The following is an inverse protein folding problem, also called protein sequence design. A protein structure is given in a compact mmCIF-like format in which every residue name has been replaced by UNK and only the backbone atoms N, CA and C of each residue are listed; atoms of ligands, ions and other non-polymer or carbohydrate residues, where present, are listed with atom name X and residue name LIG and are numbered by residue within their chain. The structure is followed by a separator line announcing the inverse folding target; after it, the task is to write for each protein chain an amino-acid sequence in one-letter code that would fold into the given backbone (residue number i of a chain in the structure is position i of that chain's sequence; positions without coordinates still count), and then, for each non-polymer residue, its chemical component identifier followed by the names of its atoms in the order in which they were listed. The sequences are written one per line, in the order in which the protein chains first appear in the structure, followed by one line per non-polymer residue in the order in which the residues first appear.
data_IF_927414272324
#
_entry.id   IF_927414272324
#
_cell.length_a   1.000
_cell.length_b   1.000
_cell.length_c   1.000
_cell.angle_alpha   90.00
_cell.angle_beta   90.00
_cell.angle_gamma   90.00
#
_symmetry.space_group_name_H-M   'P 1'
#
loop_
_entity.id
_entity.type
_entity.pdbx_description
1 polymer ?
#
# COMPACT_ATOMS: atom_id res chain seq x y z
N UNK A 1 21.53 2.02 -56.62
CA UNK A 1 21.25 2.87 -56.13
C UNK A 1 19.95 3.22 -55.33
N UNK A 2 20.29 3.36 -54.05
CA UNK A 2 18.79 4.28 -53.08
C UNK A 2 19.51 4.18 -52.09
N UNK A 3 19.42 5.66 -51.59
CA UNK A 3 20.10 5.86 -50.46
C UNK A 3 19.14 6.16 -49.04
N UNK A 4 20.06 6.19 -48.41
CA UNK A 4 19.96 6.75 -46.78
C UNK A 4 18.66 7.17 -46.24
N UNK A 5 17.85 6.19 -45.84
CA UNK A 5 16.70 6.81 -44.65
C UNK A 5 17.18 6.02 -42.96
N UNK A 6 17.99 7.04 -42.40
CA UNK A 6 18.01 6.65 -41.01
C UNK A 6 16.57 6.65 -40.62
N UNK A 7 16.87 5.76 -39.41
CA UNK A 7 15.26 5.13 -39.17
C UNK A 7 15.46 6.94 -37.58
N UNK A 8 13.90 7.27 -37.89
CA UNK A 8 14.09 8.26 -36.72
C UNK A 8 14.30 7.59 -35.58
N UNK A 9 14.66 6.49 -34.81
CA UNK A 9 14.76 6.06 -33.64
C UNK A 9 15.67 6.35 -32.71
N UNK A 10 16.90 6.34 -33.82
CA UNK A 10 18.49 6.52 -33.05
C UNK A 10 18.23 7.75 -32.53
N UNK A 11 17.78 8.86 -33.23
CA UNK A 11 17.54 10.19 -32.44
C UNK A 11 17.29 10.30 -31.01
N UNK A 12 16.10 9.29 -30.40
CA UNK A 12 15.58 9.05 -29.21
C UNK A 12 16.36 9.12 -28.19
N UNK A 13 16.91 7.57 -28.40
CA UNK A 13 18.22 7.02 -27.76
C UNK A 13 19.48 8.05 -27.36
N UNK A 14 19.65 8.61 -28.57
CA UNK A 14 20.56 9.60 -28.23
C UNK A 14 20.49 10.93 -27.13
N UNK A 15 18.95 11.34 -27.15
CA UNK A 15 18.27 12.01 -26.27
C UNK A 15 18.55 11.29 -24.56
N UNK A 16 18.12 10.51 -24.59
CA UNK A 16 17.93 9.82 -23.09
C UNK A 16 19.56 8.87 -22.68
N UNK A 17 20.60 9.19 -23.46
CA UNK A 17 21.66 8.90 -23.02
C UNK A 17 22.64 9.60 -22.70
N UNK A 18 22.46 11.28 -23.10
CA UNK A 18 23.14 12.82 -22.83
C UNK A 18 23.00 13.37 -21.35
N UNK A 19 22.53 12.43 -20.45
CA UNK A 19 22.39 12.56 -18.79
C UNK A 19 22.78 11.68 -17.63
N UNK A 20 23.84 11.02 -18.06
CA UNK A 20 24.92 10.24 -17.19
C UNK A 20 25.93 10.08 -17.70
N UNK A 21 26.71 11.41 -17.74
CA UNK A 21 28.39 11.60 -17.64
C UNK A 21 28.53 12.07 -15.99
N UNK A 22 28.93 11.54 -15.39
CA UNK A 22 29.56 11.99 -14.28
C UNK A 22 30.86 11.65 -14.69
N UNK A 23 31.91 12.23 -14.68
CA UNK A 23 33.19 12.32 -15.24
C UNK A 23 34.09 11.67 -13.94
N UNK A 24 34.04 10.42 -13.69
CA UNK A 24 35.26 9.81 -13.30
C UNK A 24 36.67 9.65 -14.14
N UNK A 25 37.25 10.94 -13.73
CA UNK A 25 38.98 10.60 -14.45
C UNK A 25 39.64 10.32 -13.35
N UNK A 26 39.82 8.66 -13.76
CA UNK A 26 41.41 8.43 -13.88
C UNK A 26 41.58 7.28 -14.25
N UNK A 27 42.20 7.06 -15.49
CA UNK A 27 43.72 6.56 -15.95
C UNK A 27 43.27 4.76 -16.12
N UNK A 28 43.83 4.62 -17.17
CA UNK A 28 44.06 3.25 -17.40
C UNK A 28 43.06 2.37 -18.33
N UNK A 29 43.18 1.55 -19.73
CA UNK A 29 42.95 0.88 -20.00
C UNK A 29 42.57 -0.86 -19.70
N UNK A 30 41.61 -1.36 -19.70
CA UNK A 30 41.28 -2.88 -20.94
C UNK A 30 39.74 -3.82 -20.40
N UNK A 31 39.30 -4.00 -21.10
CA UNK A 31 38.33 -5.66 -21.26
C UNK A 31 36.62 -4.41 -20.89
N UNK A 32 35.88 -4.92 -21.95
CA UNK A 32 34.97 -4.46 -21.64
C UNK A 32 33.71 -5.77 -20.81
N UNK A 33 33.89 -5.65 -20.09
CA UNK A 33 32.53 -5.91 -18.95
C UNK A 33 31.23 -5.50 -19.53
N UNK A 34 30.43 -5.79 -20.18
CA UNK A 34 29.05 -5.38 -20.25
C UNK A 34 28.36 -6.10 -18.85
N UNK A 35 28.79 -4.79 -17.70
CA UNK A 35 27.40 -5.34 -17.04
C UNK A 35 25.99 -5.15 -17.31
N UNK A 36 25.79 -6.23 -17.81
CA UNK A 36 24.59 -6.50 -18.36
C UNK A 36 23.31 -6.30 -16.84
N UNK A 37 22.96 -5.04 -16.55
CA UNK A 37 22.68 -5.33 -15.47
C UNK A 37 20.34 -5.67 -15.96
N UNK A 38 20.15 -6.97 -15.71
CA UNK A 38 19.27 -7.42 -16.03
C UNK A 38 17.73 -6.59 -15.65
N UNK A 39 17.43 -5.99 -16.86
CA UNK A 39 16.17 -5.11 -16.20
C UNK A 39 15.08 -5.80 -16.54
N UNK A 40 14.73 -6.33 -15.39
CA UNK A 40 13.37 -6.66 -15.64
C UNK A 40 12.20 -5.58 -16.10
N UNK A 41 12.62 -5.30 -17.45
CA UNK A 41 10.99 -5.32 -18.09
C UNK A 41 10.26 -6.12 -17.44
N UNK A 42 9.01 -5.97 -16.70
CA UNK A 42 7.87 -6.76 -16.65
C UNK A 42 7.22 -5.78 -18.03
N UNK A 43 7.45 -6.33 -19.53
CA UNK A 43 6.54 -5.67 -20.59
C UNK A 43 5.05 -6.05 -20.19
N UNK A 44 4.27 -4.64 -19.62
CA UNK A 44 2.91 -4.83 -19.94
C UNK A 44 2.94 -4.26 -21.30
N UNK A 45 3.03 -4.94 -22.36
CA UNK A 45 2.51 -4.37 -23.73
C UNK A 45 0.98 -4.07 -23.49
N UNK A 46 0.41 -2.77 -23.47
CA UNK A 46 -0.54 -2.13 -24.06
C UNK A 46 -1.13 -0.97 -24.46
N UNK A 47 -1.28 -0.94 -25.79
CA UNK A 47 -1.40 0.41 -26.36
C UNK A 47 -0.45 1.07 -26.94
N UNK A 48 0.71 0.96 -27.16
CA UNK A 48 1.80 1.97 -27.54
C UNK A 48 2.22 2.76 -26.44
N UNK A 49 1.89 2.92 -24.90
CA UNK A 49 2.97 3.62 -24.19
C UNK A 49 3.60 2.16 -22.96
N UNK A 50 5.12 2.31 -23.22
CA UNK A 50 5.72 1.75 -21.99
C UNK A 50 6.03 2.36 -20.67
N UNK A 51 5.35 2.41 -19.69
CA UNK A 51 5.53 2.98 -18.57
C UNK A 51 6.31 1.76 -17.82
N UNK A 52 8.07 1.63 -18.11
CA UNK A 52 9.15 1.63 -17.67
C UNK A 52 9.45 2.01 -16.10
N UNK A 53 9.20 1.06 -14.82
CA UNK A 53 9.11 1.02 -13.74
C UNK A 53 10.58 0.47 -13.47
N UNK A 54 11.36 1.31 -13.05
CA UNK A 54 12.93 0.58 -12.94
C UNK A 54 13.32 -0.15 -11.90
N UNK A 55 13.15 -1.14 -12.15
CA UNK A 55 13.57 -2.54 -10.90
C UNK A 55 14.72 -3.09 -11.45
N UNK A 56 15.80 -2.22 -11.26
CA UNK A 56 17.27 -2.71 -11.52
C UNK A 56 17.60 -3.89 -11.04
N UNK A 57 18.58 -4.65 -11.10
CA UNK A 57 19.28 -5.18 -10.03
C UNK A 57 18.95 -6.97 -9.48
N UNK A 58 17.46 -7.23 -10.08
CA UNK A 58 16.81 -8.44 -9.65
C UNK A 58 17.60 -9.64 -9.87
N UNK A 59 17.87 -10.07 -10.78
CA UNK A 59 19.49 -10.85 -11.42
C UNK A 59 20.63 -10.63 -12.18
N UNK A 60 21.65 -11.11 -11.58
CA UNK A 60 22.75 -11.06 -12.78
C UNK A 60 23.01 -11.91 -13.43
N UNK A 61 23.08 -11.73 -14.35
CA UNK A 61 23.67 -12.38 -15.74
C UNK A 61 24.93 -12.85 -15.36
N UNK A 62 25.25 -14.30 -15.21
CA UNK A 62 26.94 -15.06 -15.57
C UNK A 62 27.17 -15.36 -16.41
N UNK A 63 26.49 -15.51 -17.73
CA UNK A 63 26.69 -16.22 -19.20
C UNK A 63 25.52 -16.61 -19.77
N UNK A 64 25.37 -16.40 -21.25
CA UNK A 64 24.68 -17.01 -22.18
C UNK A 64 23.05 -18.11 -21.53
N UNK A 65 22.32 -16.91 -21.14
CA UNK A 65 21.04 -17.53 -20.56
C UNK A 65 21.06 -18.50 -19.12
N UNK A 66 22.43 -17.88 -18.13
CA UNK A 66 22.21 -17.98 -17.15
C UNK A 66 22.83 -17.16 -16.29
N UNK A 67 21.81 -17.15 -14.41
CA UNK A 67 21.72 -16.14 -13.97
C UNK A 67 22.04 -16.32 -12.27
N UNK A 68 22.41 -15.66 -11.56
CA UNK A 68 22.55 -15.57 -10.30
C UNK A 68 21.36 -14.60 -9.53
N UNK A 69 20.81 -15.01 -8.28
CA UNK A 69 20.26 -13.96 -7.57
C UNK A 69 21.40 -12.84 -7.07
N UNK A 70 20.46 -11.84 -6.60
CA UNK A 70 21.11 -10.66 -6.29
C UNK A 70 20.94 -10.34 -4.97
N UNK A 71 21.50 -9.54 -3.66
CA UNK A 71 20.78 -9.31 -2.50
C UNK A 71 19.26 -8.59 -2.50
N UNK A 72 19.05 -7.72 -4.00
CA UNK A 72 17.43 -7.77 -4.21
C UNK A 72 16.49 -8.63 -4.09
N UNK A 73 17.31 -9.52 -5.00
CA UNK A 73 16.24 -10.83 -5.31
C UNK A 73 16.10 -11.50 -4.14
N UNK A 74 17.14 -11.61 -2.98
CA UNK A 74 16.71 -11.64 -1.36
C UNK A 74 15.92 -11.23 -0.63
N UNK A 75 15.75 -10.06 -1.04
CA UNK A 75 15.11 -8.99 -0.34
C UNK A 75 13.52 -9.06 -0.69
N UNK A 76 13.40 -9.04 -2.02
CA UNK A 76 12.16 -9.67 -2.38
C UNK A 76 11.15 -11.16 -1.52
N UNK A 77 12.38 -12.03 -1.69
CA UNK A 77 11.43 -12.89 -0.45
C UNK A 77 12.00 -13.31 0.96
N UNK A 78 12.13 -12.00 1.52
CA UNK A 78 12.58 -11.69 3.03
C UNK A 78 11.23 -11.01 3.25
N UNK A 79 10.22 -11.59 4.41
CA UNK A 79 9.74 -10.54 4.73
C UNK A 79 9.79 -9.95 5.64
N UNK A 80 10.66 -9.70 6.29
CA UNK A 80 11.49 -8.13 6.84
C UNK A 80 11.72 -7.27 6.59
N UNK A 81 12.20 -7.32 4.87
CA UNK A 81 12.79 -6.15 4.39
C UNK A 81 11.43 -5.24 3.64
N UNK A 82 10.82 -5.96 3.78
CA UNK A 82 9.23 -5.07 3.51
C UNK A 82 8.90 -4.38 2.06
N UNK A 83 9.97 -5.40 0.63
CA UNK A 83 10.67 -4.91 -0.44
C UNK A 83 9.27 -5.87 -0.95
N UNK A 84 9.20 -6.49 -0.95
CA UNK A 84 7.85 -7.36 -1.60
C UNK A 84 6.69 -6.79 -1.15
N UNK A 85 6.41 -5.89 -0.18
CA UNK A 85 4.92 -5.23 0.45
C UNK A 85 5.15 -3.69 -0.92
N UNK A 86 6.25 -3.01 -1.08
CA UNK A 86 6.37 -2.18 -1.82
C UNK A 86 6.68 -2.45 -3.39
N UNK A 87 6.78 -3.44 -3.73
CA UNK A 87 6.84 -3.96 -5.14
C UNK A 87 5.37 -4.45 -5.63
N UNK A 88 4.59 -4.68 -4.44
CA UNK A 88 3.14 -5.11 -4.76
C UNK A 88 2.27 -3.62 -4.93
N UNK A 89 2.68 -2.66 -3.86
CA UNK A 89 2.43 -1.38 -4.01
C UNK A 89 2.48 -0.87 -4.96
N UNK A 90 3.57 -0.75 -5.39
CA UNK A 90 4.10 -0.36 -6.84
C UNK A 90 3.25 -0.70 -8.19
N UNK A 91 3.22 -1.87 -7.96
CA UNK A 91 2.16 -2.62 -9.18
C UNK A 91 0.91 -2.60 -9.52
N UNK A 92 0.11 -2.62 -7.92
CA UNK A 92 -0.98 -2.26 -7.78
C UNK A 92 -1.77 -1.15 -8.05
N UNK A 93 -1.17 -0.61 -7.70
CA UNK A 93 -1.51 1.01 -7.25
C UNK A 93 -0.86 1.90 -8.17
N UNK A 94 0.04 2.53 -8.14
CA UNK A 94 1.13 3.50 -9.10
C UNK A 94 1.02 2.84 -10.89
N UNK A 95 1.71 1.98 -11.06
CA UNK A 95 1.89 1.31 -12.62
C UNK A 95 0.24 1.97 -13.45
N UNK A 96 -0.58 1.35 -12.51
CA UNK A 96 -1.62 1.13 -13.16
C UNK A 96 -2.04 2.57 -13.52
N UNK A 97 -2.32 3.46 -12.41
CA UNK A 97 -2.66 5.09 -12.54
C UNK A 97 -1.48 5.43 -13.87
N UNK A 98 -0.61 5.02 -13.88
CA UNK A 98 0.17 5.29 -14.55
C UNK A 98 0.34 5.46 -15.99
N UNK A 99 -0.50 4.33 -16.15
CA UNK A 99 -1.44 3.86 -17.74
C UNK A 99 -2.51 4.44 -17.97
N UNK A 100 -2.90 4.99 -16.89
CA UNK A 100 -4.39 6.02 -17.39
C UNK A 100 -4.37 7.43 -17.32
N UNK A 101 -2.88 7.92 -17.20
CA UNK A 101 -2.59 9.13 -17.46
C UNK A 101 -2.81 9.30 -18.43
N UNK A 102 -2.26 9.30 -19.79
CA UNK A 102 -2.27 9.91 -20.86
C UNK A 102 -3.69 10.40 -21.45
N UNK A 103 -4.97 8.78 -21.33
CA UNK A 103 -5.96 9.48 -21.35
C UNK A 103 -7.02 10.03 -20.28
N UNK A 104 -6.60 10.77 -19.25
CA UNK A 104 -6.69 11.35 -18.47
C UNK A 104 -6.39 13.05 -18.36
N UNK A 105 -4.93 12.99 -19.76
CA UNK A 105 -4.47 14.37 -19.35
C UNK A 105 -5.14 15.17 -20.65
N UNK A 106 -5.52 14.27 -21.68
CA UNK A 106 -5.92 14.14 -22.38
C UNK A 106 -8.07 14.50 -22.34
N UNK A 107 -8.25 13.75 -21.49
CA UNK A 107 -9.59 14.48 -21.15
C UNK A 107 -9.97 15.88 -20.51
N UNK A 108 -8.30 15.90 -19.79
CA UNK A 108 -8.58 18.03 -19.20
C UNK A 108 -8.07 18.61 -20.04
N UNK A 109 -7.83 18.30 -21.35
CA UNK A 109 -6.82 19.56 -22.24
C UNK A 109 -5.30 19.74 -21.78
N UNK A 110 -4.78 18.94 -20.78
CA UNK A 110 -3.43 18.91 -20.44
C UNK A 110 -3.31 20.04 -19.88
N UNK A 111 -4.49 20.54 -19.23
CA UNK A 111 -4.45 21.64 -17.68
C UNK A 111 -3.99 21.12 -16.34
N UNK A 112 -3.83 21.92 -15.97
CA UNK A 112 -2.74 21.32 -14.45
C UNK A 112 -4.21 21.03 -13.52
N UNK A 113 -4.18 19.26 -13.31
CA UNK A 113 -5.45 19.63 -12.41
C UNK A 113 -5.24 19.62 -10.71
N UNK A 114 -6.95 20.58 -10.68
CA UNK A 114 -6.85 21.06 -9.43
C UNK A 114 -7.89 20.21 -8.13
N UNK A 115 -8.30 19.04 -8.67
CA UNK A 115 -9.32 18.50 -7.70
C UNK A 115 -8.62 17.43 -7.70
N UNK A 116 -8.21 16.89 -6.00
CA UNK A 116 -8.11 15.88 -5.40
C UNK A 116 -9.10 14.94 -5.91
N UNK A 117 -10.01 14.62 -6.33
CA UNK A 117 -11.20 13.45 -6.23
C UNK A 117 -11.04 13.05 -8.18
N UNK A 118 -11.04 14.06 -9.17
CA UNK A 118 -10.67 13.59 -10.30
C UNK A 118 -9.24 13.83 -10.63
N UNK A 119 -8.41 12.46 -11.09
CA UNK A 119 -7.28 12.27 -11.19
C UNK A 119 -7.28 10.88 -12.45
N UNK A 120 -6.38 10.86 -12.83
CA UNK A 120 -5.95 9.50 -13.50
C UNK A 120 -6.15 8.00 -12.29
N UNK A 121 -5.80 7.94 -11.53
CA UNK A 121 -6.46 6.91 -10.92
C UNK A 121 -7.44 6.19 -10.67
N UNK A 122 -8.65 6.86 -10.93
CA UNK A 122 -10.09 6.30 -11.72
C UNK A 122 -10.00 5.74 -12.77
N UNK A 123 -9.16 6.11 -13.55
CA UNK A 123 -9.21 5.12 -15.12
C UNK A 123 -8.46 3.88 -14.81
N UNK A 124 -8.07 3.04 -13.87
CA UNK A 124 -7.49 2.51 -13.41
C UNK A 124 -7.70 1.51 -12.43
N UNK A 125 -8.59 1.92 -11.23
CA UNK A 125 -8.68 1.33 -10.27
C UNK A 125 -10.52 0.79 -10.15
N UNK A 126 -10.63 -0.80 -10.46
CA UNK A 126 -11.29 -1.67 -11.15
C UNK A 126 -13.04 -1.02 -10.99
N UNK A 127 -13.06 -0.16 -9.54
CA UNK A 127 -14.16 -0.28 -8.74
C UNK A 127 -15.10 1.27 -9.00
N UNK A 128 -13.92 2.09 -10.37
CA UNK A 128 -13.78 3.10 -10.44
C UNK A 128 -13.75 4.27 -9.65
N UNK A 129 -12.70 4.09 -8.28
CA UNK A 129 -12.81 4.70 -7.47
C UNK A 129 -11.42 5.81 -7.91
N UNK A 130 -11.56 6.97 -6.97
CA UNK A 130 -10.53 7.66 -6.82
C UNK A 130 -9.77 7.11 -6.06
N UNK A 131 -7.92 7.61 -5.99
CA UNK A 131 -7.37 7.24 -4.57
C UNK A 131 -7.74 7.16 -3.41
N UNK A 132 -8.65 8.64 -2.76
CA UNK A 132 -9.08 8.57 -1.58
C UNK A 132 -10.33 7.82 -1.54
N UNK A 133 -10.76 7.35 -2.22
CA UNK A 133 -12.24 6.54 -2.43
C UNK A 133 -11.82 5.15 -2.19
N UNK A 134 -10.81 4.67 -2.74
CA UNK A 134 -10.35 3.64 -2.80
C UNK A 134 -9.63 3.40 -1.21
N UNK A 135 -8.85 4.08 -0.49
CA UNK A 135 -8.12 4.37 0.34
C UNK A 135 -9.72 4.31 2.10
N UNK A 136 -10.58 4.88 1.35
CA UNK A 136 -11.62 4.83 2.62
C UNK A 136 -12.32 3.29 2.56
N UNK A 137 -11.64 2.27 2.08
CA UNK A 137 -12.14 1.15 2.66
C UNK A 137 -11.66 0.48 4.10
N UNK A 138 -10.95 0.88 4.51
CA UNK A 138 -10.53 0.08 5.76
C UNK A 138 -10.17 1.55 6.91
N UNK A 139 -10.91 1.36 7.69
CA UNK A 139 -10.26 2.20 8.95
C UNK A 139 -10.23 1.58 10.09
N UNK A 140 -8.95 1.41 10.22
CA UNK A 140 -8.20 0.99 11.62
C UNK A 140 -8.07 1.66 12.69
N UNK A 141 -8.12 1.51 13.99
CA UNK A 141 -7.89 1.41 15.43
C UNK A 141 -7.15 0.28 16.13
N UNK A 142 -6.13 1.17 16.67
CA UNK A 142 -5.21 -0.12 17.77
C UNK A 142 -5.33 0.31 18.82
N UNK A 143 -5.54 0.10 19.89
CA UNK A 143 -5.35 0.97 21.58
C UNK A 143 -5.99 2.27 21.55
N UNK A 144 -7.26 2.58 21.27
CA UNK A 144 -7.92 3.76 21.10
C UNK A 144 -9.15 3.63 21.67
N UNK A 145 -9.64 2.95 21.41
CA UNK A 145 -11.27 2.85 22.25
C UNK A 145 -10.87 3.07 23.91
N UNK A 146 -10.30 1.77 24.10
CA UNK A 146 -9.88 1.26 25.74
C UNK A 146 -9.61 2.95 26.01
N UNK A 147 -8.99 3.82 25.72
CA UNK A 147 -8.93 5.17 26.47
C UNK A 147 -9.82 5.52 27.05
N UNK A 148 -11.37 5.59 26.09
CA UNK A 148 -11.93 6.19 26.36
C UNK A 148 -13.47 5.93 27.14
N UNK A 149 -14.30 6.35 27.82
CA UNK A 149 -15.50 6.00 28.75
C UNK A 149 -16.17 5.72 27.42
N UNK A 150 -17.63 4.94 27.25
CA UNK A 150 -18.58 5.11 26.52
C UNK A 150 -19.08 6.00 25.40
N UNK A 151 -18.99 7.28 26.27
CA UNK A 151 -19.56 8.30 25.87
C UNK A 151 -19.22 8.95 24.76
N UNK A 152 -17.75 9.32 25.10
CA UNK A 152 -16.15 9.68 24.20
C UNK A 152 -15.93 8.72 22.62
N UNK A 153 -16.15 7.64 23.36
CA UNK A 153 -15.91 6.61 22.63
C UNK A 153 -16.97 6.13 21.30
N UNK A 154 -18.29 6.28 21.63
CA UNK A 154 -19.20 6.48 20.44
C UNK A 154 -19.52 7.53 19.46
N UNK A 155 -18.26 8.81 20.59
CA UNK A 155 -18.86 10.49 19.36
C UNK A 155 -17.38 10.24 18.44
N UNK A 156 -16.23 9.57 18.66
CA UNK A 156 -15.25 8.83 18.06
C UNK A 156 -15.71 8.21 16.91
N UNK A 157 -16.54 6.75 17.45
CA UNK A 157 -17.04 5.75 16.50
C UNK A 157 -18.22 7.09 15.44
N UNK A 158 -18.99 7.47 16.19
CA UNK A 158 -19.67 8.33 15.25
C UNK A 158 -19.50 8.94 14.02
N UNK A 159 -17.65 9.89 14.49
CA UNK A 159 -17.76 10.49 13.25
C UNK A 159 -16.66 9.75 12.30
N UNK A 160 -15.80 8.60 12.87
CA UNK A 160 -15.90 7.55 11.95
C UNK A 160 -16.39 6.84 10.88
N UNK A 161 -17.68 6.68 11.40
CA UNK A 161 -19.28 5.93 10.73
C UNK A 161 -19.17 7.47 9.61
N UNK A 162 -19.07 8.73 9.61
CA UNK A 162 -19.55 9.79 9.05
C UNK A 162 -18.92 9.71 7.60
N UNK A 163 -17.33 9.48 8.11
CA UNK A 163 -16.38 9.49 6.76
C UNK A 163 -16.52 8.07 6.15
N UNK A 164 -16.82 7.16 6.49
CA UNK A 164 -17.40 5.49 6.03
C UNK A 164 -18.01 6.01 4.98
N UNK A 165 -17.89 5.04 3.85
CA UNK A 165 -19.43 4.58 2.79
C UNK A 165 -19.66 3.23 3.54
N UNK A 166 -20.95 3.37 3.44
CA UNK A 166 -21.68 1.90 3.49
C UNK A 166 -21.67 0.84 2.70
N UNK A 167 -21.92 -0.52 2.94
CA UNK A 167 -21.37 -1.38 1.76
C UNK A 167 -20.15 -1.80 1.14
N UNK A 168 -19.06 -0.53 1.41
CA UNK A 168 -17.77 -0.24 0.91
C UNK A 168 -16.82 -0.42 1.98
N UNK A 169 -16.93 0.54 3.18
CA UNK A 169 -15.69 0.78 4.10
C UNK A 169 -16.12 -0.12 5.16
N UNK A 170 -15.06 -1.04 5.85
CA UNK A 170 -15.11 -1.45 7.27
C UNK A 170 -14.18 -1.18 8.29
N UNK A 171 -14.55 -1.01 9.35
CA UNK A 171 -13.98 -0.67 10.63
C UNK A 171 -12.92 -2.15 11.75
N UNK A 172 -12.15 -1.79 11.47
CA UNK A 172 -10.95 -2.94 12.64
C UNK A 172 -10.62 -1.97 13.92
N UNK A 173 -10.54 -2.83 14.62
CA UNK A 173 -10.87 -2.35 16.05
C UNK A 173 -9.71 -3.82 16.59
N UNK A 174 -8.66 -3.29 16.64
CA UNK A 174 -7.55 -4.22 17.33
C UNK A 174 -7.40 -4.06 18.63
N UNK A 175 -7.62 -4.08 19.75
CA UNK A 175 -8.42 -3.97 21.11
C UNK A 175 -8.25 -5.31 21.98
N UNK A 176 -7.99 -5.12 23.11
CA UNK A 176 -8.19 -5.95 24.37
C UNK A 176 -9.80 -6.40 24.64
N UNK A 177 -10.70 -7.77 24.44
CA UNK A 177 -11.63 -8.49 24.64
C UNK A 177 -11.83 -9.21 25.62
N UNK A 178 -11.92 -8.78 27.19
CA UNK A 178 -12.15 -9.60 28.24
C UNK A 178 -12.42 -10.81 28.14
N UNK A 179 -12.42 -11.88 28.61
CA UNK A 179 -13.10 -12.79 28.86
C UNK A 179 -14.13 -12.82 29.94
N UNK A 180 -15.41 -13.10 29.95
CA UNK A 180 -16.14 -13.22 31.25
C UNK A 180 -15.33 -13.92 32.29
N UNK A 181 -14.54 -15.23 32.27
CA UNK A 181 -13.67 -15.87 33.02
C UNK A 181 -12.83 -16.32 32.50
N UNK A 182 -11.41 -16.63 33.11
CA UNK A 182 -10.57 -17.43 32.81
C UNK A 182 -9.17 -15.87 31.74
N UNK A 183 -9.20 -14.65 31.97
CA UNK A 183 -8.31 -13.60 31.64
C UNK A 183 -6.86 -13.64 31.94
N UNK A 184 -6.30 -13.97 31.10
CA UNK A 184 -5.11 -13.50 31.26
C UNK A 184 -4.61 -12.44 32.20
N UNK A 185 -2.86 -12.95 32.65
CA UNK A 185 -2.79 -12.33 33.80
C UNK A 185 -2.18 -10.72 33.09
N UNK A 186 -1.77 -11.23 31.59
CA UNK A 186 -1.90 -9.79 30.72
C UNK A 186 -2.44 -9.07 30.88
N UNK A 187 -4.16 -9.62 30.00
CA UNK A 187 -5.51 -8.81 29.90
C UNK A 187 -5.75 -8.02 31.31
N UNK A 188 -5.57 -8.67 32.75
CA UNK A 188 -5.83 -8.44 33.67
C UNK A 188 -5.08 -7.14 34.65
N UNK A 189 -3.66 -7.95 33.85
CA UNK A 189 -2.45 -6.33 34.18
C UNK A 189 -2.94 -5.18 33.67
N UNK A 190 -2.97 -5.35 32.08
CA UNK A 190 -3.69 -4.24 31.12
C UNK A 190 -4.98 -3.03 31.75
N UNK A 191 -5.91 -4.03 32.02
CA UNK A 191 -7.54 -3.52 32.60
C UNK A 191 -7.24 -2.77 34.00
N UNK A 192 -6.33 -3.51 35.04
CA UNK A 192 -5.75 -2.37 36.18
C UNK A 192 -5.02 -1.04 36.28
N UNK A 193 -4.56 -1.45 34.72
CA UNK A 193 -3.71 0.10 34.46
C UNK A 193 -4.36 0.86 33.70
N UNK A 194 -5.48 0.82 32.90
CA UNK A 194 -6.16 1.07 32.56
C UNK A 194 -7.22 2.09 33.43
N UNK A 195 -7.89 1.26 34.59
CA UNK A 195 -8.53 1.56 36.05
C UNK A 195 -7.54 2.92 36.44
N UNK A 196 -6.52 2.39 36.58
CA UNK A 196 -5.42 3.48 37.22
C UNK A 196 -4.98 4.70 36.65
N UNK A 197 -4.86 4.65 35.42
CA UNK A 197 -3.98 5.77 34.45
C UNK A 197 -5.00 6.84 33.64
N UNK A 198 -6.15 6.17 33.24
CA UNK A 198 -6.99 6.43 32.57
C UNK A 198 -8.14 6.85 33.21
N UNK A 199 -8.91 6.08 34.41
CA UNK A 199 -10.19 6.01 34.71
C UNK A 199 -11.34 5.60 33.79
N UNK A 200 -10.65 4.41 32.96
CA UNK A 200 -11.05 3.80 31.45
C UNK A 200 -10.82 2.36 32.07
N UNK A 201 -11.71 0.92 31.40
CA UNK A 201 -11.56 0.18 31.80
C UNK A 201 -11.42 -0.95 30.15
N UNK A 202 -10.32 -2.02 30.30
CA UNK A 202 -10.81 -2.88 29.36
C UNK A 202 -12.36 -3.47 29.14
N UNK A 203 -12.96 -3.66 27.81
CA UNK A 203 -14.34 -4.30 27.85
C UNK A 203 -14.37 -5.48 27.29
N UNK A 204 -15.39 -6.54 27.95
CA UNK A 204 -16.06 -7.27 27.73
C UNK A 204 -16.36 -7.55 26.11
N UNK A 205 -16.33 -8.70 25.56
CA UNK A 205 -17.29 -8.97 24.11
C UNK A 205 -18.84 -8.05 24.14
N UNK A 206 -19.69 -8.06 25.06
CA UNK A 206 -20.71 -7.84 24.95
C UNK A 206 -20.21 -6.12 25.76
N UNK A 207 -19.61 -5.52 26.00
CA UNK A 207 -19.74 -4.21 25.98
C UNK A 207 -19.09 -3.73 24.54
N UNK A 208 -18.41 -4.31 24.03
CA UNK A 208 -18.00 -3.72 22.83
C UNK A 208 -19.17 -4.13 21.64
N UNK A 209 -20.12 -5.20 22.07
CA UNK A 209 -21.05 -5.27 20.92
C UNK A 209 -22.63 -4.16 21.14
N UNK A 210 -22.27 -3.36 22.67
CA UNK A 210 -23.16 -2.49 22.82
C UNK A 210 -22.63 -1.42 22.60
N UNK A 211 -21.38 -1.02 22.54
CA UNK A 211 -21.13 -0.25 22.03
C UNK A 211 -21.02 0.29 20.58
N UNK A 212 -20.66 -0.50 19.87
CA UNK A 212 -20.52 -0.71 18.58
C UNK A 212 -22.16 -0.92 17.99
N UNK A 213 -22.87 -1.50 18.69
CA UNK A 213 -24.19 -1.20 18.04
C UNK A 213 -25.05 0.20 18.36
N UNK A 214 -24.84 0.76 19.78
CA UNK A 214 -24.95 2.10 19.66
C UNK A 214 -24.37 3.51 18.92
N UNK A 215 -22.80 3.19 18.25
CA UNK A 215 -22.96 3.99 17.42
C UNK A 215 -22.93 3.46 15.82
N UNK A 216 -24.33 2.21 16.00
CA UNK A 216 -24.86 2.21 14.49
C UNK A 216 -23.52 1.40 13.76
N UNK A 217 -22.83 0.34 14.15
CA UNK A 217 -21.95 -0.49 13.71
C UNK A 217 -22.80 -1.78 13.84
N UNK A 218 -22.51 -3.09 12.98
CA UNK A 218 -22.52 -3.70 13.10
C UNK A 218 -21.27 -4.87 13.01
N UNK A 219 -21.42 -5.84 14.11
CA UNK A 219 -20.27 -6.32 14.36
C UNK A 219 -20.38 -7.58 13.00
N UNK A 220 -19.36 -8.13 12.51
CA UNK A 220 -18.85 -8.91 11.24
C UNK A 220 -18.21 -10.05 11.75
N UNK A 221 -16.93 -10.05 12.85
CA UNK A 221 -16.65 -10.85 13.27
C UNK A 221 -15.36 -10.64 14.75
N UNK A 222 -15.36 -11.65 15.61
CA UNK A 222 -14.44 -11.36 16.11
C UNK A 222 -12.84 -12.09 16.06
N UNK A 223 -11.45 -11.52 15.36
CA UNK A 223 -10.46 -12.79 15.23
C UNK A 223 -9.71 -12.55 15.72
N UNK A 224 -9.12 -13.48 17.10
CA UNK A 224 -8.62 -13.70 18.29
C UNK A 224 -6.87 -13.59 17.81
N UNK A 225 -6.15 -12.82 18.19
CA UNK A 225 -4.92 -12.70 17.84
C UNK A 225 -4.15 -13.75 18.60
N UNK A 226 -2.78 -14.27 17.85
CA UNK A 226 -2.22 -15.66 17.70
C UNK A 226 -1.77 -15.77 19.31
N UNK A 227 -1.85 -14.49 20.23
CA UNK A 227 -1.19 -14.06 21.37
C UNK A 227 -1.98 -14.76 22.74
N UNK A 228 -3.38 -14.41 21.91
CA UNK A 228 -4.83 -14.36 22.73
C UNK A 228 -4.79 -13.37 23.66
N UNK A 229 -4.53 -12.26 23.44
CA UNK A 229 -4.07 -10.71 24.57
C UNK A 229 -5.11 -9.82 23.56
N UNK A 230 -5.42 -9.81 22.55
CA UNK A 230 -6.25 -8.76 21.99
C UNK A 230 -6.97 -9.38 20.79
N UNK A 231 -7.94 -9.14 20.61
CA UNK A 231 -8.88 -9.26 19.34
C UNK A 231 -9.15 -8.07 18.31
N UNK A 232 -9.11 -8.53 16.72
CA UNK A 232 -9.03 -8.17 15.79
C UNK A 232 -10.56 -7.73 15.72
N UNK A 233 -11.45 -6.83 16.16
CA UNK A 233 -13.09 -6.81 15.78
C UNK A 233 -13.26 -6.06 14.18
N UNK A 234 -13.86 -6.83 13.70
CA UNK A 234 -14.28 -6.70 12.36
C UNK A 234 -15.95 -6.10 12.07
N UNK A 235 -15.93 -4.61 11.83
CA UNK A 235 -17.35 -3.73 11.84
C UNK A 235 -17.59 -3.56 10.92
N UNK A 236 -18.76 -3.13 9.99
CA UNK A 236 -19.47 -2.56 9.00
C UNK A 236 -20.24 -1.53 9.47
N UNK A 237 -20.77 -0.45 8.52
CA UNK A 237 -21.99 0.37 8.97
C UNK A 237 -23.72 -0.52 9.20
N UNK A 238 -24.43 -0.39 9.96
CA UNK A 238 -25.46 -1.11 9.85
C UNK A 238 -26.40 0.04 9.03
#
# INVERSE_FOLDING_TARGET
MLHNKKCPYEAFLELISYNSEEEYSNGAFSQPYYHYSCHLAVNLEFDGFEVCAWVGDVVEETGQDTFKSTPFSYAIGDESTKVRASLEAATYQYSSADQSLPRYLAKINYQEPTAAEDNNYTGSDPDGLNFFGRLSRSYFMHAVLHDWPNAEAIQILTHTKNAMTKDYSKLFIYDIVVPPTGASISQTTMDVQMISLLSASERTKSQWEELLSSAGFKIVKFWPDPQEYEMLIEAEVA
#
